data_IF_625029633813
#
_entry.id   IF_625029633813
#
_cell.length_a   1.000
_cell.length_b   1.000
_cell.length_c   1.000
_cell.angle_alpha   90.00
_cell.angle_beta   90.00
_cell.angle_gamma   90.00
#
_symmetry.space_group_name_H-M   'P 1'
#
loop_
_entity.id
_entity.type
_entity.pdbx_description
1 polymer ?
#
# COMPACT_ATOMS: atom_id res chain seq x y z
N UNK A 1 -14.38 13.13 3.36
CA UNK A 1 -12.93 12.45 4.16
C UNK A 1 -11.59 12.21 3.48
N UNK A 2 -10.62 12.40 3.94
CA UNK A 2 -9.16 11.97 3.84
C UNK A 2 -8.73 10.78 4.09
N UNK A 3 -8.48 10.35 3.36
CA UNK A 3 -7.84 8.85 3.15
C UNK A 3 -6.11 8.65 2.80
N UNK A 4 -5.40 8.48 3.09
CA UNK A 4 -4.03 8.64 3.19
C UNK A 4 -2.94 6.79 3.45
N UNK A 5 -2.13 7.01 2.30
CA UNK A 5 -1.43 5.24 2.57
C UNK A 5 -0.05 5.87 2.52
N UNK A 6 0.68 5.47 3.23
CA UNK A 6 2.27 5.49 3.23
C UNK A 6 3.49 4.36 3.87
N UNK A 7 3.98 4.34 2.81
CA UNK A 7 5.15 2.97 3.56
C UNK A 7 5.96 3.95 4.24
N UNK A 8 6.30 4.09 5.87
CA UNK A 8 6.97 4.82 6.61
C UNK A 8 8.34 4.34 6.89
N UNK A 9 8.85 3.05 6.26
CA UNK A 9 10.26 2.35 6.12
C UNK A 9 10.54 2.49 7.86
N UNK A 10 9.86 2.23 8.83
CA UNK A 10 10.04 1.78 10.08
C UNK A 10 8.83 3.63 10.56
N UNK A 11 7.93 2.68 11.66
CA UNK A 11 7.12 3.65 12.01
C UNK A 11 7.73 4.46 13.17
N UNK A 12 9.04 4.15 14.18
CA UNK A 12 9.51 4.88 15.56
C UNK A 12 10.02 5.97 14.38
N UNK A 13 10.90 5.83 13.67
CA UNK A 13 12.08 6.11 12.53
C UNK A 13 11.37 7.29 12.37
N UNK A 14 9.80 7.40 11.03
CA UNK A 14 9.59 8.67 10.84
C UNK A 14 8.73 9.30 12.13
N UNK A 15 8.64 9.11 13.52
CA UNK A 15 8.08 9.84 14.65
C UNK A 15 9.35 10.45 15.30
N UNK A 16 10.65 9.96 15.48
CA UNK A 16 11.98 10.43 15.89
C UNK A 16 11.95 11.88 15.04
N UNK A 17 11.59 12.04 13.34
CA UNK A 17 12.32 12.79 13.20
C UNK A 17 10.80 14.04 13.08
N UNK A 18 10.11 13.69 13.81
CA UNK A 18 8.98 14.76 13.54
C UNK A 18 7.82 14.82 12.46
N UNK A 19 7.91 14.09 11.65
CA UNK A 19 7.47 13.80 9.90
C UNK A 19 6.40 13.36 10.15
N UNK A 20 6.13 11.83 11.22
CA UNK A 20 4.80 11.90 11.20
C UNK A 20 3.60 12.51 12.10
N UNK A 21 4.45 13.79 12.81
CA UNK A 21 3.44 14.75 13.64
C UNK A 21 3.05 16.10 12.85
N UNK A 22 4.03 16.12 11.87
CA UNK A 22 3.95 17.06 10.70
C UNK A 22 2.75 17.02 9.57
N UNK A 23 3.47 15.63 9.11
CA UNK A 23 2.29 15.03 8.55
C UNK A 23 0.80 15.11 8.85
N UNK A 24 0.38 14.83 10.19
CA UNK A 24 -0.81 14.80 10.39
C UNK A 24 -1.63 16.18 10.97
N UNK A 25 -0.35 17.33 10.60
CA UNK A 25 -1.01 18.46 11.79
C UNK A 25 -0.86 19.25 9.77
N UNK A 26 -0.48 19.04 8.67
CA UNK A 26 -0.68 19.24 7.24
C UNK A 26 -1.99 18.70 6.96
N UNK A 27 -1.99 17.83 6.91
CA UNK A 27 -3.10 16.87 6.17
C UNK A 27 -4.43 16.63 6.55
N UNK A 28 -4.36 16.66 7.56
CA UNK A 28 -5.49 16.55 9.02
C UNK A 28 -6.21 15.00 7.88
N UNK A 29 -5.45 13.80 7.72
CA UNK A 29 -5.90 12.58 7.49
C UNK A 29 -7.39 12.27 8.65
N UNK A 30 -8.46 11.44 7.81
CA UNK A 30 -9.54 11.00 8.57
C UNK A 30 -9.42 9.38 8.95
N UNK A 31 -8.12 8.66 7.58
CA UNK A 31 -8.15 7.09 7.67
C UNK A 31 -6.81 7.40 7.60
N UNK A 32 -5.79 6.98 7.62
CA UNK A 32 -3.99 6.60 7.56
C UNK A 32 -4.04 5.26 7.61
N UNK A 33 -3.43 4.71 6.32
CA UNK A 33 -2.51 3.07 6.18
C UNK A 33 -1.09 3.15 6.17
N UNK A 34 -0.88 2.61 6.88
CA UNK A 34 0.84 2.74 7.27
C UNK A 34 1.41 1.04 6.72
N UNK A 35 2.62 1.22 5.88
CA UNK A 35 3.20 0.19 5.62
C UNK A 35 4.62 0.00 6.48
N UNK A 36 5.38 -0.72 6.17
CA UNK A 36 6.46 -1.29 6.76
C UNK A 36 6.60 -0.43 8.45
N UNK A 37 5.88 -0.74 9.28
CA UNK A 37 5.55 -0.68 10.46
C UNK A 37 7.14 -0.65 10.91
N UNK A 38 7.54 -2.29 11.26
CA UNK A 38 8.57 -2.72 11.40
C UNK A 38 8.51 -2.76 13.04
N UNK A 39 7.17 -2.39 13.94
CA UNK A 39 7.26 -2.30 14.72
C UNK A 39 5.90 -3.25 15.09
N UNK A 40 5.81 -3.45 16.39
CA UNK A 40 4.37 -4.34 17.05
C UNK A 40 3.61 -2.56 17.72
N UNK A 41 2.50 -3.13 18.07
CA UNK A 41 1.63 -2.25 18.91
C UNK A 41 2.35 -1.95 20.23
N UNK A 42 2.73 -0.64 20.99
CA UNK A 42 3.04 -0.50 21.75
C UNK A 42 4.48 -0.29 21.85
N UNK A 43 5.08 -0.68 21.06
CA UNK A 43 6.45 -0.55 20.30
C UNK A 43 6.93 1.25 20.16
N UNK A 44 5.57 1.79 19.58
CA UNK A 44 6.07 3.26 19.27
C UNK A 44 4.42 4.02 20.10
N UNK A 45 5.07 5.19 20.62
CA UNK A 45 4.07 5.75 20.81
C UNK A 45 3.70 6.99 19.86
N UNK A 46 1.99 6.71 19.76
CA UNK A 46 1.70 7.45 18.87
C UNK A 46 0.53 8.50 19.54
N UNK A 47 0.79 9.61 19.12
CA UNK A 47 0.49 10.50 19.96
C UNK A 47 -1.37 11.13 19.25
N UNK A 48 -1.99 10.61 18.34
CA UNK A 48 -3.16 10.71 18.37
C UNK A 48 -4.45 10.27 18.90
N UNK A 49 -4.60 10.83 19.84
CA UNK A 49 -5.63 10.42 20.79
C UNK A 49 -7.54 10.08 20.01
N UNK A 50 -7.36 10.81 18.83
CA UNK A 50 -8.95 10.52 17.87
C UNK A 50 -8.52 9.57 17.26
N UNK A 51 -7.45 9.25 17.01
CA UNK A 51 -7.68 7.80 16.23
C UNK A 51 -7.43 6.75 16.64
N UNK A 52 -8.14 5.49 16.25
CA UNK A 52 -8.37 4.29 16.82
C UNK A 52 -7.45 3.54 15.84
N UNK A 53 -6.47 2.56 16.47
CA UNK A 53 -5.17 2.02 15.86
C UNK A 53 -5.39 0.38 15.86
N UNK A 54 -5.66 0.31 14.66
CA UNK A 54 -5.59 -1.68 13.87
C UNK A 54 -4.15 -1.88 13.12
N UNK A 55 -3.34 -2.86 14.49
CA UNK A 55 -2.37 -3.31 13.73
C UNK A 55 -1.76 -4.60 13.36
N UNK A 56 -1.58 -5.19 12.20
CA UNK A 56 -0.85 -6.73 11.77
C UNK A 56 0.84 -6.16 11.79
N UNK A 57 1.35 -6.97 12.86
CA UNK A 57 2.59 -7.22 12.58
C UNK A 57 3.49 -8.32 12.35
N UNK A 58 4.81 -8.37 11.84
CA UNK A 58 5.23 -9.35 11.46
C UNK A 58 5.60 -10.32 12.51
N UNK A 59 5.66 -11.45 12.71
CA UNK A 59 6.38 -12.74 13.52
C UNK A 59 8.02 -11.79 13.70
N UNK A 60 8.76 -11.54 13.18
CA UNK A 60 9.73 -11.24 12.55
C UNK A 60 10.25 -9.82 13.47
N UNK A 61 10.83 -9.85 14.01
CA UNK A 61 11.09 -7.97 14.73
C UNK A 61 11.45 -7.11 13.73
N UNK A 62 11.33 -5.96 13.69
CA UNK A 62 12.20 -4.85 12.87
C UNK A 62 11.53 -5.13 11.40
N UNK A 63 10.89 -6.08 10.75
CA UNK A 63 10.07 -6.21 9.33
C UNK A 63 8.70 -6.12 8.94
N UNK A 64 8.54 -6.15 7.95
CA UNK A 64 7.09 -5.63 7.40
C UNK A 64 6.36 -4.96 8.36
N UNK A 65 5.20 -5.43 8.46
CA UNK A 65 3.81 -4.73 9.63
C UNK A 65 3.11 -3.63 8.74
N UNK A 66 1.64 -3.69 8.95
CA UNK A 66 0.95 -3.12 8.42
C UNK A 66 0.24 -1.99 9.49
N UNK A 67 -0.65 -1.09 9.45
CA UNK A 67 -1.58 -0.27 10.63
C UNK A 67 -2.22 0.46 9.61
N UNK A 68 -3.57 0.69 10.30
CA UNK A 68 -4.29 1.50 10.29
C UNK A 68 -4.98 2.20 11.36
N UNK A 69 -4.64 3.39 10.87
CA UNK A 69 -5.26 4.71 11.83
C UNK A 69 -6.74 5.12 11.40
N UNK A 70 -7.96 5.51 12.39
CA UNK A 70 -8.82 5.77 11.68
C UNK A 70 -9.88 6.50 12.68
N UNK A 71 -9.91 7.90 12.30
CA UNK A 71 -10.97 8.64 13.26
C UNK A 71 -12.17 8.01 13.84
N UNK A 72 -12.51 7.40 13.01
CA UNK A 72 -13.88 6.31 12.78
C UNK A 72 -13.96 4.90 12.49
N UNK A 73 -14.90 4.80 13.96
CA UNK A 73 -14.47 2.73 14.33
C UNK A 73 -15.42 2.47 13.19
N UNK A 74 -14.26 1.48 12.54
CA UNK A 74 -14.74 0.29 11.75
C UNK A 74 -15.67 -0.47 12.63
N UNK A 75 -16.73 -1.62 11.58
CA UNK A 75 -17.53 -2.40 12.13
C UNK A 75 -16.60 -3.54 12.21
N UNK A 76 -15.34 -4.35 11.63
CA UNK A 76 -14.35 -5.30 11.99
C UNK A 76 -13.40 -4.86 11.28
N UNK A 77 -12.71 -5.48 11.89
CA UNK A 77 -11.26 -5.26 11.31
C UNK A 77 -10.73 -6.97 10.99
N UNK A 78 -10.08 -7.24 10.22
CA UNK A 78 -9.84 -8.47 9.30
C UNK A 78 -7.72 -8.28 9.18
N UNK A 79 -7.34 -9.04 9.73
CA UNK A 79 -5.60 -9.37 9.72
C UNK A 79 -5.73 -10.41 8.79
N UNK A 80 -4.80 -9.96 7.51
CA UNK A 80 -4.82 -11.43 6.63
C UNK A 80 -5.27 -11.04 5.73
N UNK A 81 -5.48 -12.39 5.05
CA UNK A 81 -6.69 -13.01 3.93
C UNK A 81 -7.48 -14.06 4.56
N UNK A 82 -8.64 -14.38 4.11
CA UNK A 82 -9.67 -15.07 4.89
C UNK A 82 -8.98 -16.29 4.65
N UNK A 83 -9.51 -17.39 5.44
CA UNK A 83 -9.01 -18.85 6.02
C UNK A 83 -9.02 -19.71 4.63
N UNK A 84 -9.94 -19.46 4.08
CA UNK A 84 -10.16 -20.70 2.95
C UNK A 84 -9.24 -19.97 1.62
N UNK A 85 -9.16 -18.66 1.37
CA UNK A 85 -7.90 -18.44 0.89
C UNK A 85 -6.37 -18.84 0.87
N UNK A 86 -6.21 -18.19 2.12
CA UNK A 86 -4.98 -19.17 2.75
C UNK A 86 -4.55 -20.21 2.20
N UNK A 87 -5.84 -21.38 3.03
CA UNK A 87 -5.55 -22.76 2.40
C UNK A 87 -5.19 -23.22 0.97
N UNK A 88 -6.05 -22.10 0.18
CA UNK A 88 -5.93 -22.65 -1.37
C UNK A 88 -4.66 -22.03 -1.69
N UNK A 89 -3.77 -20.92 -1.44
CA UNK A 89 -2.87 -20.37 -2.19
C UNK A 89 -1.76 -21.28 -1.57
N UNK A 90 -1.39 -21.83 -0.32
CA UNK A 90 -0.69 -21.82 0.44
C UNK A 90 0.44 -20.95 0.52
N UNK A 91 0.33 -20.10 0.80
CA UNK A 91 1.78 -18.90 0.79
C UNK A 91 2.85 -19.22 1.22
N UNK A 92 3.50 -19.55 1.15
CA UNK A 92 5.03 -20.27 1.92
C UNK A 92 6.32 -20.00 0.24
N UNK A 93 7.05 -19.66 0.87
CA UNK A 93 8.68 -19.82 -0.24
C UNK A 93 9.91 -20.12 1.18
N UNK A 94 11.46 -19.81 0.19
CA UNK A 94 12.54 -19.68 1.26
C UNK A 94 12.98 -18.55 2.26
N UNK A 95 11.77 -17.37 2.24
CA UNK A 95 11.61 -16.53 3.22
C UNK A 95 10.47 -16.82 4.65
N UNK A 96 9.68 -17.73 4.07
CA UNK A 96 9.01 -18.46 5.14
C UNK A 96 7.18 -17.85 4.33
N UNK A 97 6.55 -18.31 5.67
CA UNK A 97 5.05 -17.74 5.45
C UNK A 97 4.84 -16.04 5.33
N UNK A 98 4.57 -15.60 4.30
CA UNK A 98 4.01 -13.98 3.99
C UNK A 98 2.77 -13.84 4.93
N UNK A 99 1.89 -14.72 5.35
CA UNK A 99 0.53 -14.19 6.30
C UNK A 99 1.13 -13.70 7.59
N UNK A 100 2.37 -14.24 7.80
CA UNK A 100 2.95 -13.93 9.24
C UNK A 100 4.05 -12.56 9.37
N UNK A 101 3.95 -12.09 8.16
CA UNK A 101 4.80 -10.81 7.92
C UNK A 101 4.13 -9.66 8.54
N UNK A 102 2.37 -9.63 8.52
CA UNK A 102 1.74 -8.69 8.76
C UNK A 102 1.28 -7.77 7.93
N UNK A 103 1.12 -8.28 6.36
CA UNK A 103 1.50 -7.41 5.41
C UNK A 103 -0.04 -7.04 4.97
N UNK A 104 -1.22 -7.26 5.08
CA UNK A 104 -2.79 -6.95 4.98
C UNK A 104 -3.47 -6.68 6.44
N UNK A 105 -4.33 -5.59 6.20
CA UNK A 105 -5.01 -5.05 7.20
C UNK A 105 -6.72 -5.29 6.49
N UNK A 106 -7.59 -5.43 6.56
CA UNK A 106 -8.96 -4.83 6.27
C UNK A 106 -10.02 -4.42 7.62
N UNK A 107 -10.26 -3.42 7.01
CA UNK A 107 -11.19 -2.68 8.10
C UNK A 107 -12.42 -2.20 7.38
N UNK A 108 -13.96 -2.54 8.13
CA UNK A 108 -15.30 -2.49 7.17
C UNK A 108 -15.78 -1.30 7.94
N UNK A 109 -16.11 -0.52 7.03
CA UNK A 109 -17.16 0.78 7.35
C UNK A 109 -18.60 0.69 6.57
N UNK A 110 -19.38 1.51 7.06
CA UNK A 110 -20.59 1.13 7.06
C UNK A 110 -20.82 1.18 5.44
N UNK A 111 -20.25 1.33 4.67
CA UNK A 111 -20.51 1.74 2.97
C UNK A 111 -19.32 1.17 2.38
N UNK A 112 -18.33 1.15 3.09
CA UNK A 112 -17.16 0.44 2.07
C UNK A 112 -16.22 -0.40 2.94
N UNK A 113 -14.83 -1.12 2.01
CA UNK A 113 -13.98 -1.32 3.06
C UNK A 113 -12.98 -0.46 2.77
N UNK A 114 -11.91 -0.37 4.05
CA UNK A 114 -10.51 0.14 3.30
C UNK A 114 -9.53 -1.34 3.96
N UNK A 115 -8.37 -1.51 2.52
CA UNK A 115 -7.93 -2.08 2.69
C UNK A 115 -6.02 -1.86 2.52
N UNK A 116 -5.54 -1.77 3.45
CA UNK A 116 -3.92 -2.16 3.34
C UNK A 116 -3.07 -3.04 2.95
N UNK A 117 -2.45 -2.96 1.91
CA UNK A 117 -1.47 -3.92 1.50
C UNK A 117 0.28 -3.68 1.53
N UNK A 118 0.94 -4.41 2.36
CA UNK A 118 2.46 -4.39 2.14
C UNK A 118 3.13 -5.40 0.81
N UNK A 119 2.94 -5.68 -0.38
CA UNK A 119 2.84 -6.59 -1.21
C UNK A 119 4.41 -7.38 -1.14
N UNK A 120 4.90 -8.11 -0.59
CA UNK A 120 6.17 -8.62 -1.05
C UNK A 120 7.02 -8.53 -2.32
N UNK A 121 8.35 -7.76 -1.69
CA UNK A 121 9.05 -7.29 -2.82
C UNK A 121 9.85 -8.34 -3.40
N UNK A 122 9.85 -8.91 -4.70
CA UNK A 122 10.55 -10.01 -5.23
C UNK A 122 12.12 -10.06 -5.12
N UNK A 123 12.28 -9.09 -4.39
CA UNK A 123 14.28 -9.22 -4.26
C UNK A 123 14.75 -9.26 -5.47
N UNK A 124 16.23 -8.16 -5.29
CA UNK A 124 17.03 -7.87 -6.04
C UNK A 124 17.37 -8.82 -7.12
N UNK A 125 17.00 -9.86 -6.97
CA UNK A 125 18.11 -11.75 -7.44
C UNK A 125 16.34 -12.39 -8.38
N UNK A 126 15.32 -11.79 -7.98
CA UNK A 126 13.72 -12.15 -8.09
C UNK A 126 13.55 -13.47 -7.50
N UNK A 127 13.87 -13.53 -6.68
CA UNK A 127 14.06 -14.67 -5.61
C UNK A 127 12.45 -15.56 -4.79
N UNK A 128 11.62 -13.86 -4.93
CA UNK A 128 10.42 -14.17 -4.40
C UNK A 128 9.13 -13.96 -5.38
N UNK A 129 9.94 -13.64 -6.67
CA UNK A 129 9.25 -13.58 -7.83
C UNK A 129 7.56 -14.86 -7.86
N UNK A 130 8.35 -15.93 -8.27
CA UNK A 130 7.42 -17.23 -8.08
C UNK A 130 6.47 -16.92 -7.01
N UNK A 131 6.79 -16.61 -5.80
CA UNK A 131 5.43 -16.25 -4.77
C UNK A 131 4.85 -15.43 -5.07
N UNK A 132 5.42 -14.26 -5.68
CA UNK A 132 4.70 -13.41 -5.69
C UNK A 132 3.98 -13.58 -6.78
N UNK A 133 4.06 -13.89 -7.95
CA UNK A 133 2.85 -13.80 -9.32
C UNK A 133 1.70 -14.97 -9.57
N UNK A 134 2.53 -16.40 -8.61
CA UNK A 134 1.91 -17.07 -8.83
C UNK A 134 0.83 -17.63 -7.01
N UNK A 135 1.59 -16.88 -6.53
CA UNK A 135 0.95 -17.04 -4.95
C UNK A 135 0.33 -16.10 -4.15
N UNK A 136 0.69 -14.96 -4.14
CA UNK A 136 0.44 -13.94 -3.24
C UNK A 136 -0.53 -12.80 -4.17
N UNK A 137 -0.14 -12.32 -5.63
CA UNK A 137 -1.12 -11.49 -6.22
C UNK A 137 -2.35 -11.84 -6.17
N UNK A 138 -2.66 -13.29 -7.03
CA UNK A 138 -3.86 -13.66 -6.98
C UNK A 138 -4.28 -13.89 -6.15
N UNK A 139 -3.82 -14.51 -4.73
CA UNK A 139 -4.45 -14.66 -3.56
C UNK A 139 -5.23 -12.99 -3.07
N UNK A 140 -4.28 -11.88 -2.97
CA UNK A 140 -4.78 -11.11 -2.66
C UNK A 140 -5.55 -10.21 -3.26
N UNK A 141 -6.01 -10.75 -4.87
CA UNK A 141 -7.01 -10.01 -5.79
C UNK A 141 -8.18 -10.98 -5.17
N UNK A 142 -8.40 -12.06 -4.75
CA UNK A 142 -9.24 -13.04 -4.58
C UNK A 142 -10.31 -12.67 -3.47
N UNK A 143 -8.90 -12.11 -2.58
CA UNK A 143 -10.16 -11.61 -1.43
C UNK A 143 -10.27 -10.37 -0.90
N UNK A 144 -9.84 -9.34 -2.05
CA UNK A 144 -10.43 -8.32 -2.52
C UNK A 144 -11.50 -8.34 -3.56
N UNK A 145 -12.04 -9.27 -4.15
CA UNK A 145 -13.30 -9.70 -4.46
C UNK A 145 -14.17 -10.51 -3.49
N UNK A 146 -13.51 -11.14 -2.82
CA UNK A 146 -14.33 -11.77 -1.78
C UNK A 146 -14.94 -10.60 -0.92
N UNK A 147 -14.28 -9.63 -0.60
CA UNK A 147 -14.52 -8.35 0.35
C UNK A 147 -15.72 -7.84 -0.31
N UNK A 148 -15.21 -7.63 -1.76
CA UNK A 148 -16.13 -6.59 -2.74
C UNK A 148 -17.43 -7.04 -3.28
N UNK A 149 -17.51 -8.37 -2.59
CA UNK A 149 -19.11 -9.00 -3.10
C UNK A 149 -20.20 -8.50 -1.50
N UNK A 150 -19.84 -8.26 -0.58
CA UNK A 150 -20.12 -7.44 0.51
C UNK A 150 -20.98 -5.86 0.05
N UNK A 151 -19.31 -5.15 -0.12
CA UNK A 151 -19.15 -3.59 0.12
C UNK A 151 -17.87 -3.51 -0.47
N UNK A 152 -18.65 -2.46 -1.54
CA UNK A 152 -17.10 -1.89 -2.33
C UNK A 152 -15.41 -1.87 -1.44
N UNK A 153 -14.99 -1.95 -2.30
CA UNK A 153 -13.50 -1.81 -1.48
C UNK A 153 -12.47 -0.63 -2.33
N UNK A 154 -12.14 0.06 -1.35
CA UNK A 154 -11.21 1.14 -1.30
C UNK A 154 -10.10 -0.03 -0.89
N UNK A 155 -8.55 -0.04 -1.16
CA UNK A 155 -7.48 -1.09 -1.34
C UNK A 155 -6.23 -0.12 -1.56
N UNK A 156 -5.20 0.22 -0.72
CA UNK A 156 -3.85 1.01 -1.04
C UNK A 156 -3.01 0.49 -0.34
N UNK A 157 -1.56 0.99 -0.64
CA UNK A 157 -0.22 0.71 -0.12
C UNK A 157 0.86 0.72 -1.02
N UNK A 158 2.02 0.20 -0.68
CA UNK A 158 2.98 -0.06 -1.59
C UNK A 158 2.69 -1.48 -2.15
N UNK A 159 2.85 -1.69 -3.31
CA UNK A 159 2.46 -2.67 -3.83
C UNK A 159 3.86 -3.27 -4.65
N UNK A 160 4.68 -2.45 -4.59
CA UNK A 160 6.30 -3.27 -5.30
C UNK A 160 6.17 -3.11 -6.42
N UNK A 161 5.63 -2.35 -7.18
CA UNK A 161 5.62 -2.73 -8.92
C UNK A 161 4.97 -1.47 -9.28
N UNK A 162 6.29 -0.83 -10.56
CA UNK A 162 5.24 0.33 -11.49
C UNK A 162 4.75 -0.36 -12.54
N UNK A 163 3.82 0.09 -12.74
CA UNK A 163 2.45 -0.65 -13.91
C UNK A 163 2.86 -0.38 -15.33
N UNK A 164 2.83 1.43 -15.39
CA UNK A 164 3.57 0.85 -16.76
C UNK A 164 5.18 2.17 -17.01
N UNK A 165 5.40 2.20 -18.16
CA UNK A 165 7.26 2.84 -18.30
C UNK A 165 6.80 4.39 -17.99
N UNK A 166 5.73 4.96 -17.94
CA UNK A 166 5.38 6.64 -17.17
C UNK A 166 5.18 6.75 -15.54
N UNK A 167 5.70 5.18 -15.04
CA UNK A 167 5.54 5.01 -13.58
C UNK A 167 7.17 4.89 -12.75
N UNK A 168 8.02 5.26 -13.93
CA UNK A 168 8.80 5.01 -13.46
C UNK A 168 10.29 5.90 -14.11
N UNK A 169 11.53 6.88 -13.81
CA UNK A 169 12.19 7.25 -14.69
C UNK A 169 13.31 7.14 -15.63
N UNK A 170 13.34 5.34 -15.41
CA UNK A 170 13.93 5.21 -16.30
C UNK A 170 13.49 3.46 -16.50
N UNK A 171 12.47 3.57 -17.15
CA UNK A 171 11.96 2.19 -17.67
C UNK A 171 12.89 1.35 -18.33
N UNK A 172 13.49 1.87 -19.72
CA UNK A 172 14.21 0.83 -20.33
C UNK A 172 15.02 0.04 -19.40
N UNK A 173 15.64 0.83 -18.45
CA UNK A 173 17.26 0.10 -17.14
C UNK A 173 16.82 -0.96 -16.36
N UNK A 174 15.37 -1.19 -16.23
CA UNK A 174 14.66 -1.81 -15.47
C UNK A 174 13.52 -2.50 -15.94
N UNK A 175 13.65 -2.99 -17.35
CA UNK A 175 12.57 -4.24 -17.38
C UNK A 175 13.08 -5.71 -17.14
N UNK A 176 12.61 -6.63 -16.46
CA UNK A 176 12.87 -7.36 -15.78
C UNK A 176 13.24 -7.21 -14.50
N UNK A 177 13.78 -6.43 -13.60
CA UNK A 177 14.21 -6.06 -12.53
C UNK A 177 13.10 -5.82 -11.53
N UNK A 178 12.92 -6.21 -10.42
CA UNK A 178 11.92 -6.04 -9.09
C UNK A 178 11.76 -4.77 -9.37
N UNK A 179 9.99 -4.83 -9.28
CA UNK A 179 8.97 -3.40 -9.36
C UNK A 179 9.13 -2.87 -10.82
N UNK A 180 9.16 -3.86 -11.80
CA UNK A 180 9.20 -3.99 -13.01
C UNK A 180 9.59 -5.02 -14.18
N UNK A 181 9.18 -6.26 -13.43
CA UNK A 181 9.15 -7.16 -14.34
C UNK A 181 7.72 -7.82 -14.95
N UNK A 182 7.32 -8.63 -16.17
CA UNK A 182 6.24 -8.68 -16.75
C UNK A 182 5.21 -9.14 -15.78
N UNK A 183 5.82 -10.55 -14.75
CA UNK A 183 4.78 -11.05 -13.83
C UNK A 183 4.33 -9.98 -12.95
N UNK A 184 5.19 -8.86 -12.70
CA UNK A 184 4.69 -7.74 -11.51
C UNK A 184 3.57 -6.99 -12.55
N UNK A 185 3.95 -6.53 -13.29
CA UNK A 185 3.09 -5.74 -13.79
C UNK A 185 1.08 -6.38 -14.57
N UNK A 186 1.95 -8.02 -14.23
CA UNK A 186 0.44 -8.61 -15.02
C UNK A 186 -0.18 -8.74 -13.68
N UNK A 187 0.48 -8.63 -12.83
CA UNK A 187 -0.44 -9.25 -11.24
C UNK A 187 -0.97 -7.80 -11.24
N UNK A 188 0.00 -6.64 -11.72
CA UNK A 188 -0.88 -5.17 -11.34
C UNK A 188 -2.15 -5.13 -12.39
N UNK A 189 -1.96 -5.49 -13.61
CA UNK A 189 -2.81 -5.10 -14.71
C UNK A 189 -4.26 -5.88 -14.26
N UNK A 190 -3.70 -7.44 -13.54
CA UNK A 190 -5.11 -8.37 -12.71
C UNK A 190 -6.06 -7.47 -12.37
N UNK A 191 -5.45 -6.67 -11.51
CA UNK A 191 -6.65 -5.62 -10.61
C UNK A 191 -7.57 -4.90 -11.12
N UNK A 192 -6.97 -4.48 -12.77
CA UNK A 192 -7.86 -3.56 -13.20
C UNK A 192 -8.75 -3.93 -14.08
N UNK A 193 -8.30 -5.41 -14.59
CA UNK A 193 -9.26 -6.05 -15.36
C UNK A 193 -10.24 -7.23 -14.36
N UNK A 194 -10.40 -7.29 -13.27
CA UNK A 194 -10.87 -7.91 -12.24
C UNK A 194 -12.23 -6.73 -11.84
N UNK A 195 -11.86 -5.31 -12.45
CA UNK A 195 -12.92 -3.96 -12.29
C UNK A 195 -12.22 -3.22 -11.30
N UNK A 196 -10.97 -3.17 -10.44
CA UNK A 196 -10.23 -2.37 -10.16
C UNK A 196 -10.23 -0.65 -11.01
N UNK A 197 -10.10 0.39 -9.82
CA UNK A 197 -9.69 1.63 -11.25
C UNK A 197 -8.35 1.83 -10.30
N UNK A 198 -7.08 2.39 -11.16
CA UNK A 198 -6.77 3.16 -10.33
C UNK A 198 -6.38 4.49 -10.58
N UNK A 199 -6.83 5.06 -8.83
CA UNK A 199 -7.45 6.24 -8.84
C UNK A 199 -6.60 7.29 -9.29
N UNK A 200 -5.53 7.60 -9.32
CA UNK A 200 -4.60 8.50 -9.89
C UNK A 200 -4.19 8.53 -11.75
N UNK A 201 -3.92 7.74 -11.89
CA UNK A 201 -3.79 7.26 -13.38
C UNK A 201 -5.96 7.53 -14.15
N UNK A 202 -6.90 7.36 -13.24
CA UNK A 202 -7.95 7.67 -13.72
C UNK A 202 -8.04 9.04 -14.24
N UNK A 203 -7.69 10.04 -12.96
CA UNK A 203 -8.03 11.53 -13.09
C UNK A 203 -6.54 12.08 -13.92
N UNK A 204 -5.48 11.44 -14.01
CA UNK A 204 -3.61 11.50 -14.67
C UNK A 204 -3.60 10.64 -15.31
N UNK A 205 -3.67 10.32 -16.60
CA UNK A 205 -3.87 9.08 -17.57
C UNK A 205 -2.55 9.06 -17.74
N UNK A 206 -2.20 10.40 -18.60
CA UNK A 206 -0.36 10.73 -19.31
C UNK A 206 0.78 11.67 -18.40
N UNK A 207 0.13 11.88 -16.91
CA UNK A 207 0.98 12.04 -16.00
C UNK A 207 1.97 11.51 -16.25
N UNK A 208 3.70 12.58 -16.19
CA UNK A 208 4.70 11.79 -16.14
C UNK A 208 5.60 12.37 -14.87
N UNK A 209 6.82 11.97 -14.20
CA UNK A 209 7.40 12.47 -13.27
C UNK A 209 6.84 12.60 -11.80
N UNK A 210 5.63 11.75 -11.73
CA UNK A 210 5.13 11.73 -10.11
C UNK A 210 4.96 10.17 -9.80
N UNK A 211 5.92 10.17 -8.67
CA UNK A 211 6.57 9.09 -8.12
C UNK A 211 6.28 9.28 -6.65
N UNK A 212 6.15 8.09 -6.31
CA UNK A 212 6.16 7.82 -4.55
C UNK A 212 7.34 7.22 -3.61
N UNK A 213 8.52 6.72 -4.50
CA UNK A 213 9.23 6.17 -4.00
C UNK A 213 10.71 6.45 -4.80
N UNK A 214 11.73 6.99 -3.87
CA UNK A 214 13.41 7.35 -4.60
C UNK A 214 14.30 6.27 -3.53
N UNK A 215 15.22 6.06 -4.10
CA UNK A 215 15.95 5.27 -3.35
C UNK A 215 16.93 6.86 -2.82
N UNK A 216 17.26 5.84 -1.66
CA UNK A 216 18.70 6.99 -1.06
C UNK A 216 19.59 7.28 -0.97
N UNK A 217 20.23 6.28 -2.26
CA UNK A 217 21.60 7.04 -3.41
C UNK A 217 21.15 7.97 -3.95
N UNK A 218 22.30 8.84 -4.44
CA UNK A 218 22.71 9.74 -5.44
C UNK A 218 21.84 10.78 -5.38
N UNK A 219 21.11 10.85 -4.30
CA UNK A 219 20.13 12.05 -4.11
C UNK A 219 19.17 12.29 -5.21
N UNK A 220 18.69 10.70 -5.45
CA UNK A 220 17.18 10.45 -6.35
C UNK A 220 16.19 11.02 -6.35
N UNK A 221 15.77 11.14 -4.76
CA UNK A 221 14.31 12.43 -4.95
C UNK A 221 14.97 13.56 -5.47
N UNK A 222 15.62 14.57 -4.99
CA UNK A 222 15.68 15.97 -5.58
C UNK A 222 16.33 15.78 -6.64
N UNK A 223 16.67 14.86 -7.63
CA UNK A 223 16.36 14.44 -8.94
C UNK A 223 15.14 14.31 -9.79
N UNK A 224 14.28 13.83 -8.77
CA UNK A 224 13.01 12.90 -9.03
C UNK A 224 13.40 11.52 -10.08
N UNK A 225 14.15 11.06 -9.62
CA UNK A 225 14.62 10.21 -10.56
C UNK A 225 14.07 8.83 -9.20
N UNK A 226 12.84 8.33 -9.39
CA UNK A 226 11.60 7.93 -8.82
C UNK A 226 10.60 7.02 -9.80
N UNK A 227 9.91 6.21 -8.54
CA UNK A 227 8.94 5.34 -9.06
C UNK A 227 8.11 5.35 -8.67
N UNK A 228 6.60 5.41 -9.33
CA UNK A 228 4.92 5.01 -8.35
C UNK A 228 4.87 3.91 -8.32
N UNK A 229 5.12 3.27 -7.27
CA UNK A 229 4.93 1.91 -6.34
C UNK A 229 3.71 2.05 -5.23
N UNK A 230 3.22 3.45 -4.65
CA UNK A 230 2.35 3.52 -3.52
C UNK A 230 0.93 3.86 -4.43
N UNK A 231 -0.09 3.15 -4.31
CA UNK A 231 -1.52 3.11 -5.05
C UNK A 231 -2.55 3.35 -3.71
N UNK A 232 -4.22 4.08 -4.31
CA UNK A 232 -4.89 4.09 -4.15
C UNK A 232 -5.90 3.22 -5.37
N UNK A 233 -5.92 1.89 -4.96
CA UNK A 233 -7.27 1.12 -6.12
C UNK A 233 -8.71 1.75 -5.79
N UNK A 234 -9.58 1.44 -6.47
CA UNK A 234 -11.37 1.45 -6.04
C UNK A 234 -12.52 0.61 -6.74
N UNK A 235 -13.20 -0.07 -6.13
CA UNK A 235 -14.08 -0.34 -6.92
C UNK A 235 -14.72 0.33 -7.45
N UNK A 236 -15.06 0.18 -8.82
CA UNK A 236 -15.96 0.79 -9.94
C UNK A 236 -16.65 2.09 -9.15
N UNK A 237 -17.69 0.87 -8.63
CA UNK A 237 -18.97 1.80 -7.73
C UNK A 237 -18.60 3.26 -7.23
N UNK A 238 -17.16 3.32 -6.64
CA UNK A 238 -16.96 4.52 -5.92
C UNK A 238 -16.70 5.47 -6.78
N UNK A 239 -16.21 5.51 -7.98
CA UNK A 239 -15.83 6.22 -8.94
C UNK A 239 -16.07 7.56 -9.05
N UNK A 240 -17.27 7.68 -8.78
CA UNK A 240 -18.50 8.75 -8.53
C UNK A 240 -17.99 9.51 -7.34
N UNK A 241 -17.31 8.78 -5.96
CA UNK A 241 -17.45 9.65 -5.03
C UNK A 241 -16.14 9.86 -5.02
N UNK A 242 -15.06 9.32 -5.32
CA UNK A 242 -13.83 9.59 -5.93
C UNK A 242 -13.60 10.93 -6.11
N UNK A 243 -11.99 11.76 -5.40
CA UNK A 243 -11.69 13.13 -5.75
C UNK A 243 -10.54 13.25 -5.58
N UNK A 244 -9.87 13.95 -5.80
CA UNK A 244 -8.36 14.35 -5.74
C UNK A 244 -7.26 13.11 -5.05
N UNK A 245 -6.99 12.25 -6.26
CA UNK A 245 -6.11 11.72 -6.02
C UNK A 245 -4.73 12.65 -6.08
N UNK A 246 -3.50 12.13 -4.97
CA UNK A 246 -2.74 13.02 -4.82
C UNK A 246 -1.39 12.34 -4.36
N UNK A 247 -0.13 13.04 -5.20
CA UNK A 247 1.01 12.50 -4.49
C UNK A 247 2.02 13.39 -3.77
N UNK A 248 2.31 12.92 -2.22
CA UNK A 248 2.65 13.98 -1.50
C UNK A 248 4.46 13.95 -1.90
N UNK A 249 5.13 14.17 -2.52
CA UNK A 249 6.90 14.06 -3.03
C UNK A 249 7.42 15.26 -1.80
N UNK A 250 6.79 16.44 -1.35
CA UNK A 250 7.20 17.43 -0.49
C UNK A 250 7.42 16.79 0.93
N UNK A 251 6.67 15.83 1.38
CA UNK A 251 6.29 14.86 2.89
C UNK A 251 7.56 14.04 2.83
N UNK A 252 8.25 14.34 4.00
CA UNK A 252 9.69 13.53 4.12
C UNK A 252 9.54 12.94 5.25
N UNK A 253 10.46 11.72 5.48
CA UNK A 253 11.07 11.16 6.16
C UNK A 253 10.86 9.54 6.39
N UNK A 254 10.83 9.35 5.12
CA UNK A 254 10.56 7.55 4.31
C UNK A 254 11.19 7.95 3.20
N UNK A 255 11.94 6.72 2.25
CA UNK A 255 12.16 6.60 1.17
C UNK A 255 10.82 6.47 0.15
N UNK A 256 9.57 6.31 1.07
CA UNK A 256 8.51 6.90 0.40
C UNK A 256 7.60 7.89 0.84
N UNK A 257 6.81 9.01 -0.07
CA UNK A 257 5.98 9.67 0.24
C UNK A 257 4.68 9.46 0.54
N UNK A 258 3.56 10.08 1.13
CA UNK A 258 2.54 9.91 0.89
C UNK A 258 1.70 9.86 -0.03
N UNK A 259 0.58 8.90 -0.54
CA UNK A 259 -0.54 8.91 -1.59
C UNK A 259 -1.94 9.17 -0.77
N UNK A 260 -2.92 9.79 -1.39
CA UNK A 260 -4.13 10.13 -0.98
C UNK A 260 -5.35 10.03 -1.88
N UNK A 261 -6.24 9.98 -1.29
CA UNK A 261 -7.63 10.34 -2.15
C UNK A 261 -8.86 11.29 -1.51
N UNK A 262 -9.66 11.44 -1.85
CA UNK A 262 -10.37 12.41 -0.85
C UNK A 262 -11.96 10.80 -1.27
N UNK A 263 -12.61 10.78 -0.75
CA UNK A 263 -14.25 10.43 -0.82
C UNK A 263 -15.28 11.35 -0.07
N UNK A 264 -15.98 11.47 -0.52
CA UNK A 264 -17.79 12.00 -0.52
C UNK A 264 -18.25 10.87 0.22
N UNK A 265 -19.22 10.98 0.83
CA UNK A 265 -19.85 9.94 1.34
C UNK A 265 -21.49 10.44 1.74
#
# INVERSE_FOLDING_TARGET
MKLFSWNVNGIRAVINKGEFAKFVANYHPDIICLQETKAKQGQAEIDLPEFEEYWNSADKPGYSGTAIFTKIKPLSVVNGFADEISQKYQLSDNYGNPEKEGRVISAEFDNFWVVTVYTPNSKGDLSRLELRHKQWDPAFLEHLKYLESQKPVLFCGDLNVAHQEIDLANPKQNIGKHGFTDEERTGFQNFLDAGFIDTFRQQYPDKTDAYSWWTHWANARARNVGWRIDYWLASQELFGKLSNPQIHPEQMGSDHCPVSIEIDL
#
